data_IF_569387426249
#
_entry.id   IF_569387426249
#
_cell.length_a   1.000
_cell.length_b   1.000
_cell.length_c   1.000
_cell.angle_alpha   90.00
_cell.angle_beta   90.00
_cell.angle_gamma   90.00
#
_symmetry.space_group_name_H-M   'P 1'
#
loop_
_entity.id
_entity.type
_entity.pdbx_description
1 polymer ?
#
# COMPACT_ATOMS: atom_id res chain seq x y z
N UNK A 1 20.11 -37.15 -1.24
CA UNK A 1 19.95 -36.21 -2.15
C UNK A 1 19.19 -35.10 -1.64
N UNK A 2 19.63 -33.64 -2.03
CA UNK A 2 18.85 -32.49 -1.58
C UNK A 2 17.49 -32.37 -2.31
N UNK A 3 16.29 -32.15 -1.45
CA UNK A 3 14.99 -31.70 -1.74
C UNK A 3 14.46 -30.85 -2.61
N UNK A 4 15.82 -29.74 -3.28
CA UNK A 4 15.83 -28.83 -3.41
C UNK A 4 16.15 -28.94 -5.15
N UNK A 5 16.77 -30.23 -5.85
CA UNK A 5 17.15 -30.57 -7.37
C UNK A 5 16.23 -31.05 -8.23
N UNK A 6 14.76 -31.28 -7.57
CA UNK A 6 13.89 -31.62 -7.84
C UNK A 6 12.58 -30.28 -9.40
N UNK A 7 13.20 -30.52 -10.10
CA UNK A 7 12.30 -29.59 -11.51
C UNK A 7 10.49 -29.68 -11.42
N UNK A 8 10.52 -30.91 -10.91
CA UNK A 8 8.52 -30.36 -10.86
C UNK A 8 7.45 -30.60 -10.05
N UNK A 9 8.46 -29.93 -9.05
CA UNK A 9 6.88 -28.90 -7.92
C UNK A 9 6.66 -27.79 -8.84
N UNK A 10 4.65 -27.82 -9.21
CA UNK A 10 4.55 -26.73 -9.42
C UNK A 10 4.50 -25.65 -8.61
N UNK A 11 4.22 -24.29 -9.22
CA UNK A 11 4.52 -23.39 -8.42
C UNK A 11 3.28 -22.78 -7.63
N UNK A 12 2.93 -23.02 -6.53
CA UNK A 12 1.66 -23.28 -6.05
C UNK A 12 1.63 -22.39 -4.68
N UNK A 13 1.17 -21.34 -4.72
CA UNK A 13 0.95 -19.93 -4.22
C UNK A 13 0.28 -20.43 -2.53
N UNK A 14 1.24 -20.04 -1.56
CA UNK A 14 0.90 -20.58 0.06
C UNK A 14 0.75 -22.04 0.00
N UNK A 15 1.15 -22.99 0.09
CA UNK A 15 0.69 -24.37 0.39
C UNK A 15 1.79 -24.88 0.23
N UNK A 16 2.80 -24.77 -0.42
CA UNK A 16 4.34 -25.29 -0.23
C UNK A 16 5.23 -24.79 1.08
N UNK A 17 5.17 -23.61 1.16
CA UNK A 17 5.07 -23.55 3.08
C UNK A 17 5.28 -23.85 4.00
N UNK A 18 3.71 -24.19 4.33
CA UNK A 18 3.55 -25.64 5.40
C UNK A 18 3.42 -26.77 5.10
N UNK A 19 3.78 -27.19 3.98
CA UNK A 19 4.55 -28.72 3.54
C UNK A 19 5.89 -28.67 3.56
N UNK A 20 6.42 -27.53 3.39
CA UNK A 20 8.30 -27.97 3.46
C UNK A 20 8.59 -27.54 5.30
N UNK A 21 7.90 -27.20 5.59
CA UNK A 21 7.75 -26.85 7.51
C UNK A 21 7.64 -28.47 8.04
N UNK A 22 6.42 -28.65 7.58
CA UNK A 22 5.79 -29.90 8.08
C UNK A 22 7.30 -31.12 7.47
N UNK A 23 7.67 -31.21 6.67
CA UNK A 23 8.71 -32.64 6.28
C UNK A 23 9.88 -32.69 7.17
N UNK A 24 9.97 -31.65 8.26
CA UNK A 24 11.29 -31.23 9.00
C UNK A 24 10.78 -31.61 10.48
N UNK A 25 9.57 -31.44 11.06
CA UNK A 25 8.72 -31.01 12.19
C UNK A 25 7.96 -32.67 12.66
N UNK A 26 8.11 -32.92 13.28
CA UNK A 26 7.08 -34.00 13.85
C UNK A 26 5.48 -33.75 14.17
N UNK A 27 5.30 -32.45 14.04
CA UNK A 27 3.92 -32.18 13.85
C UNK A 27 3.53 -30.98 12.64
N UNK A 28 1.96 -31.14 12.20
CA UNK A 28 1.82 -30.36 10.77
C UNK A 28 1.85 -28.88 11.36
N UNK A 29 2.15 -28.04 10.92
CA UNK A 29 1.90 -26.71 11.36
C UNK A 29 0.48 -26.01 10.83
N UNK A 30 0.01 -25.67 11.84
CA UNK A 30 -2.04 -25.42 11.24
C UNK A 30 -1.88 -24.27 11.96
N UNK A 31 -1.39 -23.64 12.62
CA UNK A 31 -1.89 -22.02 12.91
C UNK A 31 -0.32 -21.15 13.27
N UNK A 32 -0.52 -19.95 13.34
CA UNK A 32 0.45 -19.04 13.11
C UNK A 32 0.98 -18.88 15.10
N UNK A 33 1.70 -18.08 15.31
CA UNK A 33 2.68 -17.75 16.43
C UNK A 33 1.13 -17.08 17.35
N UNK A 34 1.49 -17.59 18.92
CA UNK A 34 0.00 -17.35 19.80
C UNK A 34 -1.13 -17.27 19.56
N UNK A 35 -1.69 -18.23 18.25
CA UNK A 35 -2.80 -18.10 17.15
C UNK A 35 -3.45 -17.07 17.02
N UNK A 36 -2.14 -16.76 15.90
CA UNK A 36 -2.71 -15.58 15.30
C UNK A 36 -3.23 -16.12 14.00
N UNK A 37 -4.12 -15.24 13.52
CA UNK A 37 -4.79 -15.99 11.90
C UNK A 37 -4.04 -14.71 11.14
N UNK A 38 -3.55 -14.54 9.94
CA UNK A 38 -3.55 -13.73 8.67
C UNK A 38 -5.16 -13.26 8.32
N UNK A 39 -4.82 -12.28 8.29
CA UNK A 39 -6.11 -11.31 8.06
C UNK A 39 -7.44 -11.70 8.65
N UNK A 40 -7.70 -12.38 9.88
CA UNK A 40 -8.63 -12.70 10.67
C UNK A 40 -8.44 -12.29 12.32
N UNK A 41 -7.18 -12.41 12.85
CA UNK A 41 -6.91 -12.06 14.43
C UNK A 41 -5.45 -11.89 14.65
N UNK A 42 -5.15 -10.70 14.89
CA UNK A 42 -3.34 -10.43 15.30
C UNK A 42 -3.76 -10.92 16.86
N UNK A 43 -2.28 -10.32 17.44
CA UNK A 43 -1.02 -10.47 18.75
C UNK A 43 -2.18 -9.59 19.62
N UNK A 44 -3.54 -9.60 19.85
CA UNK A 44 -4.53 -9.04 20.97
C UNK A 44 -5.70 -9.71 21.13
N UNK A 45 -5.79 -9.65 22.97
CA UNK A 45 -7.23 -9.89 22.99
C UNK A 45 -8.30 -9.04 23.10
N UNK A 46 -9.65 -9.80 22.87
CA UNK A 46 -10.70 -9.07 22.49
C UNK A 46 -11.18 -8.65 23.74
N UNK A 47 -10.55 -7.39 23.84
CA UNK A 47 -11.10 -6.93 25.52
C UNK A 47 -10.85 -5.17 25.21
N UNK A 48 -11.76 -4.80 25.90
CA UNK A 48 -11.82 -3.00 25.69
C UNK A 48 -10.45 -2.17 25.88
N UNK A 49 -9.26 -2.99 26.43
CA UNK A 49 -8.24 -1.87 26.77
C UNK A 49 -7.34 -2.02 25.49
N UNK A 50 -7.62 -3.37 24.89
CA UNK A 50 -6.91 -3.74 23.60
C UNK A 50 -7.36 -3.73 22.68
N UNK A 51 -8.25 -3.50 22.49
CA UNK A 51 -9.26 -3.22 21.04
C UNK A 51 -9.72 -1.64 21.20
N UNK A 52 -9.52 -0.56 22.22
CA UNK A 52 -10.21 0.61 22.13
C UNK A 52 -8.87 1.51 21.03
N UNK A 53 -10.06 2.41 20.25
CA UNK A 53 -9.27 3.45 19.86
C UNK A 53 -9.49 4.89 20.35
N UNK A 54 -8.84 5.57 20.85
CA UNK A 54 -8.96 7.12 21.11
C UNK A 54 -8.68 8.21 20.28
N UNK A 55 -9.33 9.43 20.27
CA UNK A 55 -9.16 10.40 19.27
C UNK A 55 -9.77 11.73 19.42
N UNK A 56 -9.25 13.01 19.13
CA UNK A 56 -9.83 13.95 18.90
C UNK A 56 -9.82 14.74 18.07
N UNK A 57 -10.45 15.52 17.54
CA UNK A 57 -10.66 16.01 16.37
C UNK A 57 -11.63 17.32 16.58
N UNK A 58 -11.05 18.54 16.11
CA UNK A 58 -11.19 20.00 15.96
C UNK A 58 -11.62 20.37 14.34
N UNK A 59 -12.84 21.03 14.26
CA UNK A 59 -13.23 21.17 12.86
C UNK A 59 -13.49 22.76 13.62
N UNK A 60 -12.77 23.46 12.22
CA UNK A 60 -13.41 24.76 12.12
C UNK A 60 -13.85 25.55 10.75
N UNK A 61 -14.50 26.44 10.59
CA UNK A 61 -14.33 27.04 9.26
C UNK A 61 -14.17 28.50 9.83
N UNK A 62 -13.20 29.22 8.89
CA UNK A 62 -12.45 30.81 8.87
C UNK A 62 -13.62 31.98 8.38
N UNK A 63 -13.96 32.77 9.20
CA UNK A 63 -14.63 33.88 8.76
C UNK A 63 -13.69 34.90 8.32
N UNK A 64 -14.27 36.22 8.10
CA UNK A 64 -13.68 37.54 8.21
C UNK A 64 -12.53 37.91 9.27
N UNK A 65 -12.74 37.22 10.52
CA UNK A 65 -12.37 37.55 11.49
C UNK A 65 -10.99 36.55 11.70
N UNK A 66 -10.60 35.86 11.00
CA UNK A 66 -9.28 35.04 10.61
C UNK A 66 -8.59 35.48 9.73
N UNK A 67 -7.62 36.75 10.06
CA UNK A 67 -6.45 37.21 8.94
C UNK A 67 -5.30 36.50 8.30
N UNK A 68 -5.39 35.26 8.62
CA UNK A 68 -4.52 34.72 8.39
C UNK A 68 -4.76 33.64 7.22
N UNK A 69 -5.87 33.51 7.36
CA UNK A 69 -6.38 32.09 6.40
C UNK A 69 -7.82 32.79 5.35
N UNK A 70 -7.73 32.01 4.29
CA UNK A 70 -8.37 32.68 3.45
C UNK A 70 -9.62 32.43 4.04
N UNK A 71 -11.01 33.16 3.51
CA UNK A 71 -12.53 33.24 4.42
C UNK A 71 -12.94 31.93 3.71
N UNK A 72 -13.89 31.11 4.45
CA UNK A 72 -14.66 29.85 4.25
C UNK A 72 -14.05 28.52 4.08
N UNK A 73 -12.36 28.73 4.52
CA UNK A 73 -11.95 27.41 4.86
C UNK A 73 -12.38 26.42 5.43
N UNK A 74 -12.74 25.71 5.48
CA UNK A 74 -13.30 24.59 6.14
C UNK A 74 -12.32 23.51 6.91
N UNK A 75 -11.27 23.35 7.64
CA UNK A 75 -10.34 22.76 8.16
C UNK A 75 -10.89 22.34 9.59
N UNK A 76 -9.87 20.92 9.54
CA UNK A 76 -9.83 20.18 10.76
C UNK A 76 -8.37 19.94 11.55
N UNK A 77 -8.44 19.22 12.81
CA UNK A 77 -7.03 18.95 13.27
C UNK A 77 -7.57 17.99 14.22
N UNK A 78 -6.70 16.45 13.39
CA UNK A 78 -6.57 15.49 14.12
C UNK A 78 -6.09 14.71 14.91
N UNK A 79 -6.12 14.19 16.22
CA UNK A 79 -5.28 13.13 16.72
C UNK A 79 -6.41 11.83 16.88
N UNK A 80 -5.46 10.46 16.43
CA UNK A 80 -5.85 9.40 16.91
C UNK A 80 -4.41 8.61 17.53
N UNK A 81 -5.11 7.37 17.81
CA UNK A 81 -4.20 6.73 18.85
C UNK A 81 -5.19 4.78 18.27
N UNK A 82 -4.70 4.26 17.69
CA UNK A 82 -5.17 3.08 16.85
C UNK A 82 -4.68 2.34 16.89
N UNK A 83 -5.27 0.64 16.34
CA UNK A 83 -4.16 -0.53 16.18
C UNK A 83 -4.36 0.10 14.68
N UNK A 84 -2.72 -0.10 13.59
CA UNK A 84 -2.56 -0.05 12.51
C UNK A 84 -3.81 -1.09 11.75
N UNK A 85 -4.05 -0.34 10.84
CA UNK A 85 -5.28 -0.90 9.56
C UNK A 85 -4.50 -1.41 8.27
N UNK A 86 -3.97 -0.23 8.08
CA UNK A 86 -2.66 -0.62 7.16
C UNK A 86 -3.74 -0.58 5.52
N UNK A 87 -4.93 -0.24 5.27
CA UNK A 87 -6.06 -0.10 4.30
C UNK A 87 -5.76 1.04 3.51
N UNK A 88 -4.26 2.26 3.37
CA UNK A 88 -4.02 3.34 2.66
C UNK A 88 -2.90 3.07 1.84
N UNK A 89 -2.92 1.59 1.38
CA UNK A 89 -1.43 1.77 -0.05
C UNK A 89 0.06 1.77 0.98
N UNK A 90 -0.04 2.04 2.17
CA UNK A 90 1.50 2.08 2.79
C UNK A 90 1.90 0.47 2.42
N UNK A 91 3.20 0.34 1.81
CA UNK A 91 3.83 -1.16 1.92
C UNK A 91 4.24 -1.29 3.48
N UNK A 92 3.41 -1.17 4.21
CA UNK A 92 3.93 -1.63 5.76
C UNK A 92 3.95 -3.01 6.20
N UNK A 93 4.18 -3.48 7.54
CA UNK A 93 3.98 -5.11 7.80
C UNK A 93 2.85 -5.69 8.60
N UNK A 94 2.47 -6.55 8.00
CA UNK A 94 1.08 -7.20 8.38
C UNK A 94 1.45 -8.58 9.31
N UNK A 95 2.73 -8.76 8.98
CA UNK A 95 3.18 -9.64 9.96
C UNK A 95 4.88 -9.61 10.37
N UNK A 96 5.10 -10.80 11.18
CA UNK A 96 6.78 -10.42 11.65
C UNK A 96 7.04 -11.61 11.80
N UNK A 97 8.38 -12.07 11.92
CA UNK A 97 9.11 -13.37 12.36
C UNK A 97 9.29 -13.57 13.83
N UNK A 98 9.23 -14.42 14.43
CA UNK A 98 9.30 -14.61 16.10
C UNK A 98 10.83 -15.03 16.16
N UNK A 99 12.26 -13.83 16.44
CA UNK A 99 13.38 -14.14 16.38
C UNK A 99 14.37 -15.07 17.01
N UNK A 100 13.23 -14.66 18.24
CA UNK A 100 14.17 -15.81 19.51
C UNK A 100 14.18 -16.81 19.44
N UNK A 101 15.12 -17.55 19.16
CA UNK A 101 15.21 -19.14 18.86
C UNK A 101 14.72 -20.08 19.76
N UNK A 102 14.48 -19.61 21.02
CA UNK A 102 13.80 -20.45 22.76
C UNK A 102 12.20 -20.76 21.44
N UNK A 103 11.53 -19.09 21.90
CA UNK A 103 10.11 -19.48 21.21
C UNK A 103 10.10 -19.24 20.19
N UNK A 104 10.76 -19.74 18.85
CA UNK A 104 10.37 -20.15 17.86
C UNK A 104 10.46 -21.49 17.71
N UNK A 105 11.49 -22.18 18.25
CA UNK A 105 11.37 -23.28 18.59
C UNK A 105 9.90 -24.40 19.04
N UNK A 106 10.10 -23.82 20.64
CA UNK A 106 8.51 -23.66 21.30
C UNK A 106 7.18 -23.79 20.48
N UNK A 107 7.00 -22.53 19.53
CA UNK A 107 6.04 -22.32 19.13
C UNK A 107 5.69 -23.82 17.62
N UNK A 108 6.85 -24.41 17.09
CA UNK A 108 7.17 -25.57 16.38
C UNK A 108 6.45 -26.73 16.93
N UNK A 109 7.05 -26.96 18.26
CA UNK A 109 6.66 -28.11 19.00
C UNK A 109 5.28 -28.34 19.28
N UNK A 110 4.49 -27.10 19.54
CA UNK A 110 2.74 -26.46 19.76
C UNK A 110 2.32 -26.76 17.87
N UNK A 111 2.96 -27.36 16.69
CA UNK A 111 2.61 -26.76 15.50
C UNK A 111 2.21 -25.63 15.49
N UNK A 112 2.63 -24.78 15.79
CA UNK A 112 2.61 -22.75 14.87
C UNK A 112 3.56 -22.96 14.10
N UNK A 113 3.66 -21.69 13.14
CA UNK A 113 4.45 -21.31 12.58
C UNK A 113 4.72 -20.00 13.31
N UNK A 114 6.30 -20.01 13.42
CA UNK A 114 6.68 -18.96 14.24
C UNK A 114 7.26 -17.55 13.31
N UNK A 115 5.68 -17.06 12.72
CA UNK A 115 5.03 -16.28 12.09
C UNK A 115 3.76 -15.53 12.73
N UNK A 116 3.96 -14.43 13.80
CA UNK A 116 2.62 -13.29 14.07
C UNK A 116 2.19 -12.96 13.12
N UNK A 117 0.77 -12.52 12.82
CA UNK A 117 0.46 -11.38 12.61
C UNK A 117 0.07 -10.15 13.39
N UNK A 118 0.48 -8.62 12.99
CA UNK A 118 0.43 -7.95 14.10
C UNK A 118 -0.46 -6.78 13.81
N UNK A 119 -0.85 -6.37 14.42
CA UNK A 119 -1.16 -4.87 14.31
C UNK A 119 -1.15 -3.63 15.29
N UNK A 120 0.24 -3.63 14.85
CA UNK A 120 0.93 -2.42 16.31
C UNK A 120 -0.22 -1.24 16.42
N UNK A 121 -0.50 -0.65 17.77
CA UNK A 121 -0.54 0.63 18.32
C UNK A 121 0.70 1.65 17.10
N UNK A 122 -0.37 2.59 16.77
CA UNK A 122 0.14 3.91 16.14
C UNK A 122 -0.44 5.12 16.66
N UNK A 123 0.45 6.19 16.44
CA UNK A 123 -0.51 7.66 17.05
C UNK A 123 0.04 8.12 15.07
N UNK A 124 -1.39 9.32 15.09
CA UNK A 124 -1.52 10.15 14.13
C UNK A 124 -1.97 11.08 14.43
N UNK A 125 -1.53 11.88 13.89
CA UNK A 125 -1.66 13.50 13.65
C UNK A 125 -1.45 14.34 12.36
N UNK A 126 -3.12 14.56 12.63
CA UNK A 126 -3.62 15.01 10.60
C UNK A 126 -4.20 16.04 10.36
N UNK A 127 -4.42 16.86 9.41
CA UNK A 127 -4.70 18.03 9.19
C UNK A 127 -5.85 17.88 7.50
N UNK A 128 -7.14 17.89 7.86
CA UNK A 128 -7.94 18.18 6.68
C UNK A 128 -7.86 19.33 6.21
N UNK A 129 -8.00 20.20 4.90
CA UNK A 129 -9.06 21.01 4.50
C UNK A 129 -9.25 21.50 2.94
N UNK A 130 -10.59 21.94 2.86
CA UNK A 130 -11.25 22.53 1.92
C UNK A 130 -11.70 23.76 1.82
N UNK A 131 -11.45 23.93 0.18
CA UNK A 131 -11.41 25.95 0.22
C UNK A 131 -12.38 25.62 -1.22
N UNK A 132 -13.21 26.95 -1.19
CA UNK A 132 -13.98 26.70 -2.42
C UNK A 132 -13.71 28.05 -3.45
N UNK A 133 -12.73 28.14 -4.03
CA UNK A 133 -11.95 29.61 -4.53
C UNK A 133 -13.19 29.92 -5.96
N UNK A 134 -14.25 31.00 -5.53
CA UNK A 134 -15.32 31.12 -6.31
C UNK A 134 -14.81 32.29 -7.29
N UNK A 135 -13.96 33.08 -6.79
CA UNK A 135 -13.41 34.36 -7.19
C UNK A 135 -12.71 34.27 -8.68
N UNK A 136 -11.74 33.77 -9.14
CA UNK A 136 -10.88 33.24 -10.22
C UNK A 136 -10.75 32.05 -11.07
N UNK A 137 -10.80 30.96 -9.97
CA UNK A 137 -10.87 29.67 -10.60
C UNK A 137 -11.90 28.75 -10.71
N UNK A 138 -12.98 29.10 -9.64
CA UNK A 138 -14.65 28.71 -9.60
C UNK A 138 -13.90 26.83 -9.34
N UNK A 139 -13.08 26.94 -8.05
CA UNK A 139 -12.30 25.44 -8.17
C UNK A 139 -12.90 25.28 -6.43
N UNK A 140 -12.70 23.55 -6.36
CA UNK A 140 -12.63 23.68 -4.70
C UNK A 140 -11.27 22.74 -4.47
N UNK A 141 -10.75 23.65 -3.69
CA UNK A 141 -9.45 23.03 -3.45
C UNK A 141 -9.26 21.66 -2.08
N UNK A 142 -8.73 20.94 -2.22
CA UNK A 142 -8.90 19.48 -1.19
C UNK A 142 -7.24 19.36 -0.27
N UNK A 143 -7.21 19.59 0.87
CA UNK A 143 -5.64 18.59 1.33
C UNK A 143 -6.30 17.94 2.22
N UNK A 144 -5.73 17.16 2.37
CA UNK A 144 -5.30 16.10 3.56
C UNK A 144 -4.01 15.61 3.72
N UNK A 145 -3.41 15.93 5.10
CA UNK A 145 -2.41 15.56 5.40
C UNK A 145 -2.23 14.74 6.68
N UNK A 146 -1.05 13.35 6.88
CA UNK A 146 -1.36 12.98 8.08
C UNK A 146 -0.09 12.55 8.79
N UNK A 147 0.85 12.63 9.78
CA UNK A 147 2.18 12.03 10.18
C UNK A 147 1.58 11.05 11.07
N UNK A 148 2.51 9.89 11.00
CA UNK A 148 1.93 8.66 11.66
C UNK A 148 3.38 8.55 12.42
N UNK A 149 2.79 7.36 13.78
CA UNK A 149 4.45 7.70 14.35
C UNK A 149 4.17 5.69 14.74
N UNK A 150 5.33 5.42 14.19
CA UNK A 150 5.62 4.04 14.50
C UNK A 150 4.63 2.85 13.40
N UNK A 151 4.72 3.40 12.40
CA UNK A 151 4.22 1.82 11.35
C UNK A 151 5.23 1.12 11.03
N UNK A 152 5.10 -0.09 10.99
CA UNK A 152 5.68 -0.92 11.38
C UNK A 152 6.05 -1.66 9.77
N UNK A 153 7.35 -2.07 9.74
CA UNK A 153 7.90 -2.11 8.34
C UNK A 153 8.91 -3.45 8.54
N UNK A 154 8.77 -4.65 7.64
CA UNK A 154 9.64 -5.52 7.77
C UNK A 154 11.16 -5.16 7.35
N UNK A 155 11.92 -5.51 8.20
CA UNK A 155 13.01 -5.25 8.74
C UNK A 155 14.12 -6.33 7.94
N UNK A 156 14.89 -6.33 6.90
CA UNK A 156 15.86 -7.45 6.34
C UNK A 156 16.76 -7.82 7.70
N UNK A 157 17.46 -6.67 8.17
CA UNK A 157 18.38 -6.79 9.08
C UNK A 157 18.11 -7.74 10.30
N UNK A 158 16.42 -8.08 10.46
CA UNK A 158 16.03 -8.51 11.65
C UNK A 158 15.70 -10.27 10.79
N UNK A 159 16.11 -11.24 10.47
CA UNK A 159 15.96 -12.12 9.68
C UNK A 159 16.41 -13.60 10.44
N UNK A 160 15.52 -14.28 10.48
CA UNK A 160 16.38 -16.03 11.01
C UNK A 160 17.58 -16.23 11.08
N UNK A 161 18.30 -16.78 12.15
CA UNK A 161 19.56 -17.15 12.27
C UNK A 161 19.78 -18.30 11.31
N UNK A 162 20.79 -18.01 10.15
CA UNK A 162 21.33 -19.23 9.53
C UNK A 162 21.17 -20.84 10.41
N UNK A 163 21.72 -20.94 11.37
CA UNK A 163 21.82 -22.26 12.20
C UNK A 163 20.25 -22.40 12.78
N UNK A 164 19.37 -21.42 12.62
CA UNK A 164 17.93 -21.70 13.49
C UNK A 164 17.07 -22.72 12.24
N UNK A 165 16.40 -23.91 12.48
CA UNK A 165 15.90 -24.88 12.19
C UNK A 165 15.34 -24.06 10.87
N UNK A 166 14.62 -22.64 10.93
CA UNK A 166 13.89 -21.89 10.28
C UNK A 166 15.01 -21.30 9.17
N UNK A 167 16.05 -21.56 9.09
CA UNK A 167 17.15 -20.94 8.29
C UNK A 167 16.24 -20.67 6.58
N UNK A 168 15.52 -21.91 6.09
CA UNK A 168 14.25 -21.93 4.72
C UNK A 168 13.80 -20.26 5.08
N UNK A 169 13.62 -19.92 5.80
CA UNK A 169 12.58 -18.61 6.01
C UNK A 169 13.49 -17.34 6.16
N UNK A 170 14.89 -17.60 6.22
CA UNK A 170 15.37 -16.35 6.68
C UNK A 170 15.03 -15.56 5.53
N UNK A 171 15.32 -15.95 4.39
CA UNK A 171 15.06 -14.57 3.16
C UNK A 171 14.05 -14.22 2.45
N UNK A 172 12.67 -14.39 3.62
CA UNK A 172 11.69 -14.47 2.88
C UNK A 172 10.43 -13.97 4.41
N UNK A 173 10.82 -14.29 5.79
CA UNK A 173 10.34 -13.59 6.61
C UNK A 173 11.30 -13.11 7.88
N UNK A 174 10.71 -12.13 8.00
CA UNK A 174 11.62 -10.44 8.57
C UNK A 174 10.69 -10.62 9.91
N UNK A 175 11.74 -9.95 10.91
CA UNK A 175 10.92 -8.93 12.05
C UNK A 175 10.45 -7.74 11.74
N UNK A 176 10.01 -6.83 12.37
CA UNK A 176 9.38 -5.39 12.24
C UNK A 176 10.70 -4.30 12.93
N UNK A 177 10.51 -3.17 11.95
CA UNK A 177 10.96 -2.12 12.53
C UNK A 177 10.04 -1.06 12.41
N UNK A 178 9.56 -0.14 13.66
CA UNK A 178 9.22 0.81 13.41
C UNK A 178 9.51 2.31 12.50
N UNK A 179 8.61 2.51 12.32
CA UNK A 179 9.10 4.37 11.55
C UNK A 179 7.91 5.25 11.90
N UNK A 180 8.56 6.36 11.56
CA UNK A 180 7.29 7.30 10.97
C UNK A 180 7.41 7.91 9.84
N UNK A 181 6.21 8.64 9.32
CA UNK A 181 5.89 8.20 7.82
C UNK A 181 4.85 9.85 7.78
N UNK A 182 4.95 10.53 7.27
CA UNK A 182 4.14 11.65 6.71
C UNK A 182 3.58 11.30 5.02
N UNK A 183 2.36 11.48 5.05
CA UNK A 183 1.00 11.38 4.09
C UNK A 183 0.39 12.28 4.02
N UNK A 184 -0.18 12.70 2.71
CA UNK A 184 -1.00 13.51 2.60
C UNK A 184 -1.50 13.42 0.72
N UNK A 185 -2.54 14.30 0.51
CA UNK A 185 -3.37 14.45 -0.72
C UNK A 185 -3.54 15.74 -1.22
N UNK A 186 -3.23 16.04 -1.88
CA UNK A 186 -4.14 17.44 -2.63
C UNK A 186 -4.87 17.26 -3.75
N UNK A 187 -5.93 17.84 -3.48
CA UNK A 187 -6.93 17.78 -4.47
C UNK A 187 -7.76 19.17 -5.17
N UNK A 188 -7.91 18.99 -6.50
CA UNK A 188 -8.89 19.59 -7.13
C UNK A 188 -10.30 19.48 -7.72
N UNK A 189 -11.12 20.35 -7.64
CA UNK A 189 -12.61 19.80 -8.48
C UNK A 189 -12.82 21.08 -9.21
N UNK A 190 -12.96 21.20 -10.59
CA UNK A 190 -13.58 22.21 -11.14
C UNK A 190 -14.58 22.14 -12.47
N UNK A 191 -15.51 22.52 -12.38
CA UNK A 191 -16.31 22.72 -13.48
C UNK A 191 -15.83 23.36 -14.49
N UNK A 192 -15.71 22.79 -15.85
CA UNK A 192 -14.66 23.68 -17.17
C UNK A 192 -15.57 23.24 -18.23
N UNK A 193 -15.72 24.32 -18.95
CA UNK A 193 -16.42 24.34 -20.36
C UNK A 193 -15.67 24.23 -21.37
N UNK A 194 -15.30 23.01 -22.35
CA UNK A 194 -15.20 22.54 -23.15
C UNK A 194 -15.74 22.99 -24.27
N UNK A 195 -16.40 23.69 -25.10
CA UNK A 195 -17.94 23.89 -25.67
C UNK A 195 -17.24 23.38 -26.90
N UNK A 196 -16.23 22.81 -27.61
CA UNK A 196 -16.43 22.29 -28.50
C UNK A 196 -16.53 20.39 -28.78
N UNK A 197 -16.81 19.86 -27.37
CA UNK A 197 -16.62 18.44 -27.16
C UNK A 197 -18.09 18.10 -26.14
N UNK A 198 -18.42 19.40 -25.88
CA UNK A 198 -20.04 19.53 -25.06
C UNK A 198 -20.73 21.14 -25.18
N UNK A 199 -21.73 21.38 -25.80
CA UNK A 199 -21.98 22.41 -25.89
C UNK A 199 -22.96 23.06 -25.12
N UNK A 200 -23.91 21.83 -24.10
CA UNK A 200 -25.11 22.14 -23.41
C UNK A 200 -24.70 21.94 -21.67
N UNK A 201 -23.15 20.89 -21.19
CA UNK A 201 -22.62 20.70 -20.16
C UNK A 201 -21.53 20.85 -19.79
N UNK A 202 -21.33 21.36 -18.71
CA UNK A 202 -19.14 21.68 -18.60
C UNK A 202 -18.85 20.16 -18.23
N UNK A 203 -17.66 19.71 -18.22
CA UNK A 203 -16.68 19.07 -17.60
C UNK A 203 -16.82 19.39 -16.38
N UNK A 204 -16.85 18.54 -15.74
CA UNK A 204 -16.47 18.12 -14.08
C UNK A 204 -14.58 17.47 -14.32
N UNK A 205 -13.93 18.28 -13.61
CA UNK A 205 -12.47 17.83 -14.54
C UNK A 205 -12.10 17.91 -13.16
N UNK A 206 -11.33 16.68 -12.00
CA UNK A 206 -10.65 16.40 -10.87
C UNK A 206 -9.60 15.88 -11.05
N UNK A 207 -8.94 16.42 -9.79
CA UNK A 207 -7.38 16.15 -10.12
C UNK A 207 -6.93 15.44 -8.68
N UNK A 208 -5.93 14.57 -8.23
CA UNK A 208 -6.04 14.92 -6.95
C UNK A 208 -4.39 14.24 -7.29
N UNK A 209 -3.15 14.47 -6.02
CA UNK A 209 -2.14 14.36 -6.21
C UNK A 209 -1.74 13.51 -4.48
N UNK A 210 -1.02 12.41 -4.50
CA UNK A 210 -0.65 11.53 -3.34
C UNK A 210 0.51 11.09 -3.14
N UNK A 211 1.23 11.59 -1.68
CA UNK A 211 2.13 10.66 -1.26
C UNK A 211 2.17 9.95 -0.04
N UNK A 212 3.41 9.25 -0.18
CA UNK A 212 3.67 8.69 1.30
C UNK A 212 5.11 9.32 0.86
N UNK A 213 5.89 9.55 2.40
CA UNK A 213 6.94 9.91 2.68
C UNK A 213 7.45 9.32 3.91
N UNK A 214 8.47 8.12 3.90
CA UNK A 214 9.14 7.79 4.94
C UNK A 214 10.30 8.39 5.88
N UNK A 215 10.04 8.70 6.86
CA UNK A 215 10.85 9.64 7.62
C UNK A 215 12.13 9.03 8.25
N UNK A 216 13.32 9.32 8.05
CA UNK A 216 14.29 9.00 8.18
C UNK A 216 14.77 7.52 7.94
N UNK A 217 14.58 7.23 6.71
CA UNK A 217 14.71 5.98 5.94
C UNK A 217 15.85 5.78 5.80
N UNK A 218 16.78 4.79 6.48
CA UNK A 218 18.20 4.24 6.04
C UNK A 218 18.46 3.83 4.77
N UNK A 219 18.84 4.63 4.11
CA UNK A 219 19.68 4.40 2.70
C UNK A 219 20.36 3.18 2.94
N UNK A 220 19.95 1.96 2.16
CA UNK A 220 20.94 1.30 2.27
C UNK A 220 20.10 0.36 1.04
N UNK A 221 20.58 0.59 -0.34
CA UNK A 221 20.45 -0.61 -1.50
C UNK A 221 21.92 -0.80 -2.21
N UNK A 222 22.67 -2.06 -1.70
CA UNK A 222 23.82 -2.50 -2.56
C UNK A 222 23.31 -2.78 -3.74
N UNK A 223 23.83 -2.15 -4.66
CA UNK A 223 24.02 -2.51 -6.11
C UNK A 223 25.05 -2.69 -6.93
N UNK A 224 26.29 -2.04 -6.52
CA UNK A 224 27.80 -1.59 -6.71
C UNK A 224 28.72 -2.21 -6.23
N UNK A 225 29.73 -2.69 -6.56
CA UNK A 225 30.66 -2.86 -5.41
C UNK A 225 31.77 -1.70 -5.36
N UNK A 226 31.48 -0.68 -6.44
CA UNK A 226 31.58 0.47 -6.78
C UNK A 226 31.18 2.03 -5.83
N UNK A 227 29.83 1.64 -5.50
CA UNK A 227 29.04 2.78 -5.13
C UNK A 227 29.71 3.46 -4.17
N UNK A 228 29.42 4.61 -4.14
CA UNK A 228 29.57 5.86 -3.42
C UNK A 228 28.81 6.66 -1.57
N UNK A 229 28.86 6.41 -0.61
CA UNK A 229 29.70 5.67 0.09
C UNK A 229 29.76 4.55 0.09
N UNK A 230 30.61 3.89 0.40
CA UNK A 230 31.27 2.28 0.26
C UNK A 230 30.14 1.39 1.22
N UNK A 231 29.46 0.55 0.49
CA UNK A 231 28.84 -0.42 1.62
C UNK A 231 29.35 -0.94 2.82
N UNK A 232 28.91 -1.16 4.28
CA UNK A 232 29.26 -1.64 5.10
C UNK A 232 29.96 -3.26 5.00
N UNK A 233 30.93 -3.44 4.94
CA UNK A 233 31.49 -4.44 4.92
C UNK A 233 30.48 -6.07 6.06
N UNK A 234 29.32 -5.59 6.36
CA UNK A 234 28.63 -6.67 7.32
C UNK A 234 27.80 -7.65 6.49
N UNK A 235 27.10 -7.88 5.37
CA UNK A 235 27.25 -8.86 4.79
C UNK A 235 25.59 -9.29 5.30
N UNK A 236 25.27 -8.38 5.62
CA UNK A 236 23.48 -8.28 5.76
C UNK A 236 23.06 -6.88 5.29
N UNK A 237 22.23 -6.87 4.05
CA UNK A 237 21.56 -5.79 4.14
C UNK A 237 20.90 -5.10 4.59
N UNK A 238 20.83 -4.47 5.52
CA UNK A 238 19.37 -2.98 5.69
C UNK A 238 18.69 -2.94 5.29
N UNK A 239 17.51 -2.81 5.33
CA UNK A 239 16.40 -2.20 4.36
C UNK A 239 14.93 -2.71 4.25
N UNK A 240 14.64 -2.25 4.25
CA UNK A 240 12.74 -2.46 4.27
C UNK A 240 12.26 -3.39 3.18
N UNK A 241 11.09 -4.31 3.60
CA UNK A 241 10.72 -5.30 2.59
C UNK A 241 9.07 -4.82 3.11
N UNK A 242 8.95 -4.41 1.56
CA UNK A 242 7.40 -4.59 1.35
C UNK A 242 6.85 -6.05 1.39
N UNK A 243 5.21 -5.90 1.98
CA UNK A 243 4.56 -7.24 2.56
C UNK A 243 4.57 -7.84 1.26
N UNK A 244 4.74 -7.37 0.07
CA UNK A 244 4.79 -8.50 -1.75
C UNK A 244 5.92 -8.50 -1.83
N UNK A 245 7.40 -8.23 -0.96
CA UNK A 245 8.36 -8.35 -1.39
C UNK A 245 8.77 -9.36 -0.89
N UNK A 246 8.36 -10.76 -1.67
CA UNK A 246 8.62 -12.15 -0.79
C UNK A 246 9.64 -12.47 -1.96
N UNK A 247 10.76 -11.98 -3.20
CA UNK A 247 11.09 -12.06 -3.68
C UNK A 247 12.40 -11.45 -4.08
N UNK A 248 14.13 -11.58 -3.93
CA UNK A 248 14.82 -10.23 -4.39
C UNK A 248 16.01 -10.19 -3.00
N UNK A 249 16.60 -11.94 -3.25
CA UNK A 249 17.98 -11.69 -2.97
C UNK A 249 18.70 -11.29 -3.71
N UNK A 250 19.37 -10.35 -3.75
CA UNK A 250 20.85 -10.21 -4.49
C UNK A 250 21.64 -11.29 -4.02
N UNK A 251 22.56 -11.67 -4.45
CA UNK A 251 23.73 -12.05 -4.28
C UNK A 251 24.69 -11.41 -4.56
N UNK A 252 25.69 -11.34 -3.54
CA UNK A 252 26.50 -10.21 -3.75
C UNK A 252 27.61 -10.23 -4.60
N UNK A 253 27.52 -11.14 -5.68
CA UNK A 253 28.80 -11.62 -6.52
C UNK A 253 29.70 -12.28 -5.41
N UNK A 254 29.84 -12.63 -4.26
CA UNK A 254 29.91 -13.70 -3.03
C UNK A 254 29.72 -14.67 -2.59
N UNK A 255 30.35 -15.80 -3.42
CA UNK A 255 29.60 -17.29 -2.55
C UNK A 255 29.12 -16.89 -1.02
N UNK A 256 27.68 -17.14 -0.62
CA UNK A 256 27.38 -17.28 0.62
C UNK A 256 26.96 -15.97 1.26
N UNK A 257 26.82 -14.88 0.75
CA UNK A 257 26.49 -13.36 1.27
C UNK A 257 25.47 -12.94 0.06
N UNK A 258 24.47 -12.57 1.18
CA UNK A 258 23.43 -12.14 0.70
C UNK A 258 22.86 -10.38 1.09
N UNK A 259 22.38 -9.94 -0.64
CA UNK A 259 22.53 -8.38 -0.50
C UNK A 259 20.90 -8.09 -0.72
N UNK A 260 19.96 -7.77 0.63
CA UNK A 260 18.62 -7.63 0.43
C UNK A 260 18.63 -6.14 -0.22
N UNK A 261 17.98 -6.02 -1.26
CA UNK A 261 17.25 -4.95 -1.87
C UNK A 261 16.22 -4.21 -0.77
N UNK A 262 16.67 -2.60 -0.87
CA UNK A 262 14.87 -2.00 -0.11
C UNK A 262 14.33 -1.95 -1.34
N UNK A 263 13.02 -2.35 -0.81
CA UNK A 263 11.99 -1.97 -1.95
C UNK A 263 10.71 -1.39 -1.37
N UNK A 264 10.98 -0.35 -0.11
CA UNK A 264 10.27 0.00 0.47
C UNK A 264 10.71 2.22 0.19
N UNK A 265 10.56 2.75 -0.39
CA UNK A 265 11.16 3.52 -1.36
C UNK A 265 10.58 4.95 0.10
N UNK A 266 11.57 5.76 0.19
CA UNK A 266 11.36 7.25 0.65
C UNK A 266 10.06 7.93 0.79
N UNK A 267 9.76 8.50 -0.83
CA UNK A 267 9.30 8.42 -1.90
C UNK A 267 7.64 7.44 -2.25
N UNK A 268 6.56 7.66 -1.84
CA UNK A 268 5.67 6.99 -2.80
C UNK A 268 4.62 8.05 -3.18
N UNK A 269 4.11 7.76 -4.51
CA UNK A 269 3.62 9.24 -5.25
C UNK A 269 2.66 8.37 -6.34
N UNK A 270 1.63 9.22 -6.46
CA UNK A 270 0.22 9.00 -6.92
C UNK A 270 -0.60 10.23 -7.39
N UNK A 271 -0.84 9.91 -8.93
CA UNK A 271 -1.26 11.27 -9.26
C UNK A 271 -2.96 10.68 -9.94
N UNK A 272 -4.09 11.13 -9.72
CA UNK A 272 -4.92 11.21 -10.63
C UNK A 272 -5.64 11.74 -11.39
N UNK A 273 -6.24 11.73 -12.61
CA UNK A 273 -6.88 12.75 -12.90
C UNK A 273 -8.47 12.54 -14.12
N UNK A 274 -9.30 12.70 -13.48
CA UNK A 274 -10.51 12.29 -14.17
C UNK A 274 -11.19 13.69 -14.54
N UNK A 275 -12.21 13.17 -15.77
CA UNK A 275 -12.96 14.02 -16.32
C UNK A 275 -14.64 13.21 -16.80
N UNK A 276 -15.66 14.06 -16.56
CA UNK A 276 -16.70 13.76 -16.75
C UNK A 276 -17.62 14.56 -16.68
N UNK A 277 -18.68 14.28 -18.02
CA UNK A 277 -20.17 15.33 -18.52
C UNK A 277 -20.68 14.29 -18.38
N UNK A 278 -21.84 15.17 -19.23
CA UNK A 278 -23.65 14.92 -19.25
C UNK A 278 -23.82 15.37 -20.55
N UNK A 279 -24.21 14.34 -21.54
CA UNK A 279 -24.91 13.86 -22.68
C UNK A 279 -26.44 13.73 -22.42
N UNK A 280 -27.48 13.86 -23.40
CA UNK A 280 -28.97 13.76 -23.87
C UNK A 280 -29.28 13.74 -22.11
N UNK A 281 -29.36 14.77 -21.73
CA UNK A 281 -30.04 15.16 -20.08
C UNK A 281 -29.67 14.57 -19.09
N UNK A 282 -28.40 13.57 -19.05
CA UNK A 282 -27.84 13.24 -18.01
C UNK A 282 -27.99 11.31 -18.40
N UNK A 283 -28.63 10.99 -19.40
CA UNK A 283 -28.71 9.60 -19.80
C UNK A 283 -27.63 9.05 -20.49
N UNK A 284 -26.36 9.90 -20.77
CA UNK A 284 -24.86 9.05 -20.96
C UNK A 284 -24.12 10.09 -20.02
N UNK A 285 -23.03 9.10 -19.32
CA UNK A 285 -22.67 10.08 -18.67
C UNK A 285 -20.96 8.91 -19.21
N UNK A 286 -19.60 9.50 -19.83
CA UNK A 286 -19.02 9.00 -19.64
C UNK A 286 -17.79 9.63 -18.99
N UNK A 287 -16.73 9.03 -18.49
CA UNK A 287 -15.81 9.23 -17.07
C UNK A 287 -14.23 8.84 -18.33
N UNK A 288 -13.40 9.72 -18.35
CA UNK A 288 -11.72 9.89 -18.14
C UNK A 288 -10.98 9.45 -16.96
N UNK A 289 -10.79 8.38 -16.82
CA UNK A 289 -9.89 8.52 -15.38
C UNK A 289 -8.56 8.36 -15.89
N UNK A 290 -7.56 9.11 -15.33
CA UNK A 290 -5.61 8.46 -15.89
C UNK A 290 -5.28 8.42 -14.47
N UNK A 291 -4.44 7.86 -14.23
CA UNK A 291 -3.66 7.25 -12.76
C UNK A 291 -2.27 6.91 -13.31
N UNK A 292 -1.37 7.60 -12.38
CA UNK A 292 -0.07 7.70 -12.57
C UNK A 292 0.60 7.43 -11.41
N UNK A 293 1.52 6.50 -11.61
CA UNK A 293 2.35 6.21 -10.40
C UNK A 293 4.01 6.34 -11.16
N UNK A 294 4.24 8.01 -11.02
CA UNK A 294 5.69 8.16 -11.63
C UNK A 294 6.84 7.41 -10.88
N UNK A 295 6.86 7.00 -9.76
CA UNK A 295 8.07 6.72 -8.81
C UNK A 295 7.83 5.35 -9.12
N UNK A 296 7.10 4.61 -9.41
CA UNK A 296 7.16 3.31 -9.70
C UNK A 296 7.14 2.75 -11.10
N UNK A 297 8.70 2.87 -11.55
CA UNK A 297 8.82 2.88 -13.05
C UNK A 297 7.47 3.54 -13.84
N UNK A 298 6.88 4.64 -13.66
CA UNK A 298 5.68 5.16 -14.57
C UNK A 298 4.90 4.50 -14.99
N UNK A 299 4.30 3.70 -13.60
CA UNK A 299 3.19 2.73 -13.81
C UNK A 299 1.84 3.42 -14.37
N UNK A 300 1.33 3.56 -15.26
CA UNK A 300 -0.11 4.18 -15.30
C UNK A 300 -1.15 3.12 -15.79
N UNK A 301 -2.71 3.72 -15.02
CA UNK A 301 -3.91 3.36 -14.91
C UNK A 301 -4.83 4.38 -15.91
N UNK A 302 -4.99 3.85 -17.45
CA UNK A 302 -6.24 4.65 -18.32
C UNK A 302 -7.79 3.98 -17.88
N UNK A 303 -8.27 4.31 -17.80
CA UNK A 303 -9.81 3.96 -17.35
C UNK A 303 -11.07 4.71 -18.78
N UNK A 304 -11.54 4.69 -19.41
CA UNK A 304 -12.50 4.47 -19.86
C UNK A 304 -14.25 4.29 -19.48
N UNK A 305 -14.81 5.07 -18.76
CA UNK A 305 -16.20 4.53 -18.28
C UNK A 305 -17.41 5.04 -18.87
N UNK A 306 -18.80 4.84 -18.89
CA UNK A 306 -19.75 5.38 -19.34
C UNK A 306 -20.91 4.34 -18.88
N UNK A 307 -21.96 5.11 -17.99
CA UNK A 307 -22.65 4.93 -17.97
C UNK A 307 -23.99 5.15 -18.57
N UNK A 308 -25.04 4.06 -19.35
CA UNK A 308 -26.31 4.57 -20.05
C UNK A 308 -27.39 4.03 -18.76
N UNK A 309 -28.06 5.42 -18.94
CA UNK A 309 -28.94 5.00 -17.80
C UNK A 309 -30.22 4.22 -19.06
N UNK A 310 -30.73 3.74 -18.97
CA UNK A 310 -31.59 2.72 -19.34
C UNK A 310 -33.13 3.66 -19.25
N UNK A 311 -33.04 3.46 -17.75
CA UNK A 311 -34.54 4.06 -17.26
C UNK A 311 -33.76 4.68 -15.81
N UNK A 312 -34.72 4.97 -14.86
CA UNK A 312 -34.06 5.86 -13.55
C UNK A 312 -33.46 4.70 -12.33
N UNK A 313 -33.95 3.25 -12.82
CA UNK A 313 -34.13 2.10 -11.81
C UNK A 313 -32.65 0.73 -12.96
N UNK A 314 -32.48 1.09 -14.15
CA UNK A 314 -31.42 0.75 -14.85
C UNK A 314 -30.48 1.18 -15.49
N UNK A 315 -29.18 1.52 -14.77
CA UNK A 315 -27.99 1.59 -15.54
C UNK A 315 -27.35 0.18 -16.11
N UNK A 316 -26.74 0.17 -17.25
CA UNK A 316 -25.44 0.08 -18.02
C UNK A 316 -24.48 0.54 -17.65
N UNK A 317 -23.48 -0.07 -17.26
CA UNK A 317 -21.83 0.72 -17.13
C UNK A 317 -21.20 -0.26 -18.15
N UNK A 318 -19.34 0.46 -19.31
CA UNK A 318 -19.49 0.24 -19.70
C UNK A 318 -18.15 0.70 -18.94
N UNK A 319 -16.90 -0.37 -19.20
CA UNK A 319 -16.00 0.25 -18.63
C UNK A 319 -14.63 -0.82 -20.01
N UNK A 320 -13.52 0.22 -19.90
CA UNK A 320 -12.47 -0.32 -20.62
C UNK A 320 -11.20 0.12 -19.87
N UNK A 321 -10.10 -1.08 -19.37
CA UNK A 321 -9.03 -0.26 -18.70
C UNK A 321 -7.87 -0.77 -19.12
N UNK A 322 -6.75 0.36 -19.35
CA UNK A 322 -5.85 0.18 -19.72
C UNK A 322 -4.57 -0.29 -18.50
N UNK A 323 -4.13 -1.07 -17.95
CA UNK A 323 -2.86 -1.42 -17.51
C UNK A 323 -1.83 -1.16 -18.03
N UNK A 324 -0.66 0.01 -17.91
CA UNK A 324 0.35 0.40 -18.79
C UNK A 324 1.30 0.21 -17.82
N UNK A 325 2.49 -0.93 -17.93
CA UNK A 325 4.04 -0.50 -16.99
C UNK A 325 4.84 -0.22 -18.31
N UNK A 326 5.84 0.39 -17.66
CA UNK A 326 6.91 0.58 -19.00
C UNK A 326 8.14 -0.22 -19.01
N UNK A 327 7.96 -0.91 -18.08
CA UNK A 327 9.25 -1.90 -17.53
C UNK A 327 9.00 -3.21 -18.14
N UNK A 328 10.10 -4.24 -18.01
CA UNK A 328 9.83 -5.44 -19.03
C UNK A 328 10.21 -6.28 -17.48
N UNK A 329 10.09 -6.01 -16.36
CA UNK A 329 10.36 -7.03 -15.28
C UNK A 329 9.18 -6.63 -13.98
N UNK A 330 8.77 -7.44 -13.42
CA UNK A 330 7.81 -7.27 -12.13
C UNK A 330 8.15 -6.02 -11.53
N UNK A 331 7.43 -5.01 -11.49
CA UNK A 331 7.08 -3.73 -10.24
C UNK A 331 6.26 -3.98 -9.70
N UNK A 332 6.97 -3.83 -8.30
CA UNK A 332 6.29 -3.97 -6.98
C UNK A 332 6.27 -2.36 -6.64
N UNK A 333 4.85 -2.21 -6.30
CA UNK A 333 4.39 -0.32 -6.18
C UNK A 333 2.78 -1.12 -5.52
N UNK A 334 2.70 -0.11 -4.61
CA UNK A 334 1.73 0.26 -3.22
C UNK A 334 0.22 0.55 -3.63
N UNK A 335 0.15 0.92 -5.04
CA UNK A 335 -1.39 1.66 -5.71
C UNK A 335 -1.93 0.65 -6.43
N UNK A 336 -1.35 -0.27 -6.89
CA UNK A 336 -1.86 -1.33 -8.18
C UNK A 336 -2.31 -1.28 -9.30
N UNK A 337 -1.47 0.35 -10.06
CA UNK A 337 -1.91 0.47 -11.00
C UNK A 337 -1.67 0.21 -12.55
N UNK A 338 -0.67 -0.83 -12.00
CA UNK A 338 0.11 -1.61 -12.97
C UNK A 338 0.95 -2.38 -12.84
N UNK A 339 1.45 -3.07 -12.20
CA UNK A 339 2.79 -3.29 -11.42
C UNK A 339 2.15 -5.08 -11.36
N UNK A 340 0.96 -5.13 -10.49
CA UNK A 340 0.32 -6.24 -9.91
C UNK A 340 -0.93 -6.60 -11.18
N UNK A 341 -0.64 -6.03 -12.21
CA UNK A 341 -2.10 -5.93 -13.56
C UNK A 341 -1.20 -5.88 -14.72
N UNK A 342 0.10 -6.02 -14.83
CA UNK A 342 0.89 -5.66 -15.72
C UNK A 342 0.38 -6.81 -17.02
N UNK A 343 0.39 -6.44 -18.33
CA UNK A 343 -0.03 -7.16 -19.73
C UNK A 343 -1.55 -7.28 -19.17
N UNK A 344 -2.42 -6.76 -18.76
CA UNK A 344 -3.71 -6.53 -18.44
C UNK A 344 -4.62 -5.73 -19.21
N UNK A 345 -5.41 -6.27 -20.29
CA UNK A 345 -6.24 -5.03 -20.22
C UNK A 345 -7.52 -5.64 -19.88
N UNK A 346 -8.75 -4.83 -19.26
CA UNK A 346 -9.89 -5.57 -19.09
C UNK A 346 -11.31 -4.40 -19.80
N UNK A 347 -11.68 -5.12 -20.11
CA UNK A 347 -13.08 -4.73 -20.38
C UNK A 347 -14.61 -5.18 -19.79
N UNK A 348 -15.25 -4.03 -18.81
CA UNK A 348 -16.33 -4.74 -18.07
C UNK A 348 -17.59 -4.06 -18.71
N UNK A 349 -18.74 -5.06 -18.10
CA UNK A 349 -20.03 -4.96 -18.50
C UNK A 349 -20.76 -4.94 -17.03
N UNK A 350 -21.64 -4.14 -16.92
CA UNK A 350 -22.18 -3.84 -15.69
C UNK A 350 -23.52 -3.66 -15.97
N UNK A 351 -24.59 -4.48 -15.17
CA UNK A 351 -26.15 -4.05 -15.18
C UNK A 351 -26.36 -3.69 -13.43
N UNK A 352 -26.45 -2.48 -13.77
CA UNK A 352 -27.39 -2.40 -12.10
C UNK A 352 -28.46 -2.05 -12.29
N UNK A 353 -29.68 -2.95 -11.03
CA UNK A 353 -30.91 -2.35 -11.36
C UNK A 353 -31.15 -2.04 -9.90
N UNK A 354 -31.80 -1.06 -9.59
CA UNK A 354 -32.41 -0.39 -8.30
C UNK A 354 -33.27 -0.50 -8.16
N UNK A 355 -34.23 -1.36 -6.86
CA UNK A 355 -35.68 -1.40 -6.86
C UNK A 355 -36.13 -0.70 -5.80
#
# INVERSE_FOLDING_TARGET
MNPLDDPRSPPDGGRGLFQILSRFYQRPITKLYRGTRLFQRGDYVRDPGDNSQVGVRFSAVTGAETPLLPEGLQFTLNYFYQRWPGDDGTNSASFRAVLDPREARAAVQRGEAPIEFIAPYVHAVGVSANYAEEQHTQTVYRLETIYEFGVPFLDAAKSYSLRSPFAILANDVYGVSKRDMWKGMIGFDRPTWIRPLNRKATFLILGQFFWHYLIDNPSIACRDPNERPPCPQSGQGKGFRGQFSTSGVATTGSPGQLAYIDKVRDWELLMTLTATTFYKGGKIVPFLVYILDPVNSYNQEVMFLLDYFITNHAILSLSQRFFVNTTDRPVFEAWGVGGLNRGRTETGVKLTFQF
#
